data_IF_626753894089
#
_entry.id   IF_626753894089
#
_cell.length_a   1.000
_cell.length_b   1.000
_cell.length_c   1.000
_cell.angle_alpha   90.00
_cell.angle_beta   90.00
_cell.angle_gamma   90.00
#
_symmetry.space_group_name_H-M   'P 1'
#
loop_
_entity.id
_entity.type
_entity.pdbx_description
1 polymer ?
#
# COMPACT_ATOMS: atom_id res chain seq x y z
N UNK A 1 7.48 -17.03 55.88
CA UNK A 1 7.98 -18.13 54.64
C UNK A 1 7.67 -19.35 55.22
N UNK A 2 7.19 -19.87 56.67
CA UNK A 2 6.67 -20.99 56.55
C UNK A 2 5.43 -21.39 55.83
N UNK A 3 4.45 -20.12 56.30
CA UNK A 3 2.57 -20.66 55.37
C UNK A 3 2.61 -20.67 53.97
N UNK A 4 3.81 -20.09 53.27
CA UNK A 4 3.70 -20.52 52.27
C UNK A 4 3.82 -21.67 51.33
N UNK A 5 5.18 -22.13 52.08
CA UNK A 5 5.42 -23.88 52.12
C UNK A 5 4.48 -24.84 52.57
N UNK A 6 3.51 -24.28 53.16
CA UNK A 6 2.38 -25.50 53.50
C UNK A 6 1.48 -25.13 52.77
N UNK A 7 0.86 -23.99 52.25
CA UNK A 7 -0.06 -23.93 51.27
C UNK A 7 0.47 -24.68 50.05
N UNK A 8 1.88 -24.66 49.62
CA UNK A 8 1.84 -25.35 48.10
C UNK A 8 1.92 -26.40 48.46
N UNK A 9 1.99 -27.43 49.33
CA UNK A 9 2.20 -28.46 49.95
C UNK A 9 0.72 -29.30 50.14
N UNK A 10 0.01 -28.45 50.29
CA UNK A 10 -1.72 -28.56 50.81
C UNK A 10 -2.30 -29.00 49.42
N UNK A 11 -1.66 -27.89 48.05
CA UNK A 11 -2.43 -27.88 46.70
C UNK A 11 -1.70 -29.25 46.33
N UNK A 12 -0.63 -29.79 46.43
CA UNK A 12 0.20 -30.89 45.92
C UNK A 12 -0.40 -32.20 46.09
N UNK A 13 -1.02 -31.92 47.74
CA UNK A 13 -1.43 -32.84 48.31
C UNK A 13 -3.08 -33.24 47.97
N UNK A 14 -3.28 -32.05 47.74
CA UNK A 14 -5.32 -32.54 47.36
C UNK A 14 -4.92 -32.29 45.26
N UNK A 15 -3.95 -32.08 44.97
CA UNK A 15 -4.14 -32.84 43.62
C UNK A 15 -3.81 -33.88 43.26
N UNK A 16 -2.97 -34.91 44.20
CA UNK A 16 -2.44 -35.78 43.71
C UNK A 16 -3.75 -36.82 44.57
N UNK A 17 -4.65 -36.95 45.67
CA UNK A 17 -5.54 -37.60 46.03
C UNK A 17 -6.40 -38.20 45.18
N UNK A 18 -7.01 -37.43 44.20
CA UNK A 18 -8.02 -38.02 43.41
C UNK A 18 -7.28 -39.15 42.86
N UNK A 19 -6.02 -38.87 42.19
CA UNK A 19 -5.38 -39.58 40.84
C UNK A 19 -4.97 -40.72 41.94
N UNK A 20 -4.90 -40.74 42.80
CA UNK A 20 -4.59 -42.27 43.70
C UNK A 20 -5.44 -42.92 44.00
N UNK A 21 -6.92 -42.46 44.15
CA UNK A 21 -7.93 -43.14 44.23
C UNK A 21 -8.54 -43.53 43.01
N UNK A 22 -8.81 -42.77 42.25
CA UNK A 22 -9.32 -43.25 40.82
C UNK A 22 -8.47 -44.13 40.06
N UNK A 23 -7.06 -44.13 40.35
CA UNK A 23 -5.79 -45.34 40.22
C UNK A 23 -6.52 -46.76 40.71
N UNK A 24 -6.85 -47.04 42.00
CA UNK A 24 -6.83 -47.69 42.88
C UNK A 24 -8.50 -48.23 42.59
N UNK A 25 -9.55 -47.46 42.20
CA UNK A 25 -10.76 -48.05 41.52
C UNK A 25 -11.20 -48.42 40.17
N UNK A 26 -10.14 -48.41 39.95
CA UNK A 26 -10.25 -48.76 37.90
C UNK A 26 -11.17 -47.56 37.04
N UNK A 27 -11.16 -46.48 37.41
CA UNK A 27 -12.22 -45.77 36.93
C UNK A 27 -11.37 -45.07 35.32
N UNK A 28 -11.94 -44.62 34.22
CA UNK A 28 -11.50 -44.28 33.69
C UNK A 28 -10.83 -43.16 33.66
N UNK A 29 -9.09 -43.15 33.07
CA UNK A 29 -8.18 -42.12 32.72
C UNK A 29 -8.47 -40.80 32.77
N UNK A 30 -9.55 -40.57 31.93
CA UNK A 30 -10.23 -38.92 31.63
C UNK A 30 -10.66 -37.89 33.08
N UNK A 31 -11.30 -39.17 33.83
CA UNK A 31 -12.25 -39.39 34.52
C UNK A 31 -11.33 -38.33 36.14
N UNK A 32 -10.26 -39.04 36.47
CA UNK A 32 -9.14 -38.72 37.64
C UNK A 32 -8.52 -37.69 37.24
N UNK A 33 -7.89 -37.28 35.91
CA UNK A 33 -7.15 -36.67 35.27
C UNK A 33 -8.03 -35.19 35.45
N UNK A 34 -9.18 -35.29 34.95
CA UNK A 34 -10.29 -34.21 35.01
C UNK A 34 -10.50 -33.35 36.72
N UNK A 35 -10.95 -34.79 37.39
CA UNK A 35 -10.65 -34.26 38.66
C UNK A 35 -9.76 -33.29 39.13
N UNK A 36 -8.87 -34.32 39.35
CA UNK A 36 -7.15 -33.24 39.46
C UNK A 36 -6.65 -32.55 38.71
N UNK A 37 -7.57 -32.06 37.92
CA UNK A 37 -7.05 -30.91 37.37
C UNK A 37 -8.41 -29.80 37.98
N UNK A 38 -9.25 -30.13 38.14
CA UNK A 38 -10.27 -28.48 38.70
C UNK A 38 -10.11 -28.71 40.48
N UNK A 39 -9.26 -29.93 41.05
CA UNK A 39 -9.03 -29.40 42.45
C UNK A 39 -7.62 -28.94 42.55
N UNK A 40 -6.70 -29.27 41.67
CA UNK A 40 -5.48 -28.08 41.80
C UNK A 40 -5.90 -26.77 40.89
N UNK A 41 -6.57 -26.75 39.82
CA UNK A 41 -6.90 -25.10 39.84
C UNK A 41 -7.82 -24.40 40.47
N UNK A 42 -8.78 -25.46 41.21
CA UNK A 42 -9.31 -24.70 42.59
C UNK A 42 -8.84 -24.13 43.33
N UNK A 43 -7.98 -25.14 44.27
CA UNK A 43 -6.81 -24.98 45.14
C UNK A 43 -6.31 -24.09 45.02
N UNK A 44 -5.85 -23.52 43.29
CA UNK A 44 -4.69 -22.99 43.39
C UNK A 44 -5.28 -21.41 43.25
N UNK A 45 -6.50 -21.33 42.66
CA UNK A 45 -7.44 -19.88 42.60
C UNK A 45 -7.83 -19.07 44.03
N UNK A 46 -8.08 -20.47 45.14
CA UNK A 46 -8.13 -20.21 46.32
C UNK A 46 -7.03 -19.86 46.94
N UNK A 47 -5.83 -20.46 46.40
CA UNK A 47 -4.42 -19.69 47.05
C UNK A 47 -4.19 -18.23 46.35
N UNK A 48 -4.78 -18.29 45.49
CA UNK A 48 -4.09 -16.99 44.98
C UNK A 48 -5.23 -16.04 45.23
N UNK A 49 -6.71 -16.20 45.83
CA UNK A 49 -7.76 -15.27 46.59
C UNK A 49 -7.10 -14.75 47.88
N UNK A 50 -6.58 -15.92 48.96
CA UNK A 50 -5.90 -15.96 50.36
C UNK A 50 -4.66 -14.89 50.28
N UNK A 51 -3.65 -15.55 48.92
CA UNK A 51 -2.62 -14.30 49.10
C UNK A 51 -2.52 -13.00 48.73
N UNK A 52 -4.02 -12.68 47.49
CA UNK A 52 -4.38 -11.00 47.43
C UNK A 52 -5.16 -10.55 48.12
N UNK A 53 -5.93 -11.42 49.53
CA UNK A 53 -7.08 -11.27 50.07
C UNK A 53 -6.82 -10.97 51.45
N UNK A 54 -4.67 -10.71 52.05
CA UNK A 54 -4.26 -10.04 52.94
C UNK A 54 -4.23 -8.79 52.58
N UNK A 55 -4.27 -8.13 51.93
CA UNK A 55 -4.59 -6.91 51.97
C UNK A 55 -5.73 -6.27 52.18
N UNK A 56 -6.62 -6.76 52.85
CA UNK A 56 -8.19 -5.78 54.25
C UNK A 56 -7.70 -6.22 55.61
N UNK A 57 -6.39 -6.42 56.35
CA UNK A 57 -6.42 -6.64 57.47
C UNK A 57 -7.09 -5.27 58.50
N UNK A 58 -8.22 -4.89 58.28
CA UNK A 58 -9.01 -3.75 59.12
C UNK A 58 -8.13 -3.95 60.39
N UNK A 59 -7.30 -3.78 61.23
CA UNK A 59 -7.21 -4.44 63.10
C UNK A 59 -7.74 -3.36 63.74
N UNK A 60 -8.78 -4.01 64.58
CA UNK A 60 -9.44 -3.12 65.77
C UNK A 60 -8.81 -2.78 66.60
N UNK A 61 -7.58 -2.11 66.63
CA UNK A 61 -6.71 -1.74 67.50
C UNK A 61 -7.05 -0.13 67.00
N UNK A 62 -7.73 0.87 68.15
CA UNK A 62 -7.92 2.04 68.38
C UNK A 62 -6.41 2.62 68.84
N UNK A 63 -6.62 2.55 67.41
CA UNK A 63 -5.14 4.04 67.55
C UNK A 63 -6.15 5.38 68.14
N UNK A 64 -5.22 5.93 68.45
CA UNK A 64 -5.30 7.44 69.16
C UNK A 64 -5.19 8.14 67.46
N UNK A 65 -6.93 9.50 67.31
CA UNK A 65 -6.83 10.12 65.96
C UNK A 65 -5.19 10.80 65.82
N UNK A 66 -4.70 10.37 65.34
CA UNK A 66 -3.31 11.15 65.12
C UNK A 66 -3.81 11.68 63.61
N UNK A 67 -3.63 12.65 63.26
CA UNK A 67 -4.39 13.53 62.33
C UNK A 67 -3.62 13.13 61.10
N UNK A 68 -3.78 12.64 59.70
CA UNK A 68 -3.17 11.86 58.94
C UNK A 68 -2.04 13.15 58.34
N UNK A 69 -1.00 12.67 58.94
CA UNK A 69 0.32 13.79 58.03
C UNK A 69 -0.59 13.37 56.73
N UNK A 70 -0.21 15.41 55.84
CA UNK A 70 -0.31 15.00 54.90
C UNK A 70 0.61 14.16 53.69
N UNK A 71 0.78 13.18 52.77
CA UNK A 71 1.38 12.81 52.37
C UNK A 71 2.28 13.96 51.46
N UNK A 72 3.80 13.85 51.86
CA UNK A 72 5.02 14.79 51.51
C UNK A 72 4.52 15.13 50.21
N UNK A 73 4.60 16.34 49.91
CA UNK A 73 4.16 16.81 48.82
C UNK A 73 5.44 16.78 47.73
N UNK A 74 5.11 15.85 46.21
CA UNK A 74 6.08 15.68 45.53
C UNK A 74 6.34 16.72 45.04
N UNK A 75 7.91 16.70 44.98
CA UNK A 75 8.07 18.03 43.66
C UNK A 75 7.67 18.17 42.26
N UNK A 76 6.99 19.12 41.77
CA UNK A 76 6.64 19.16 40.87
C UNK A 76 7.66 19.23 39.60
N UNK A 77 7.45 18.78 38.52
CA UNK A 77 8.26 18.62 37.20
C UNK A 77 8.44 19.52 36.42
N UNK A 78 9.56 19.30 36.45
CA UNK A 78 10.69 20.78 35.50
C UNK A 78 10.83 20.21 34.18
N UNK A 79 10.29 21.12 33.31
CA UNK A 79 10.69 20.91 31.84
C UNK A 79 11.86 21.03 30.96
N UNK A 80 12.35 20.21 29.98
CA UNK A 80 13.61 20.76 28.97
C UNK A 80 13.19 20.32 28.03
N UNK A 81 13.80 20.38 27.27
CA UNK A 81 13.39 19.90 25.14
C UNK A 81 15.11 19.21 24.81
N UNK A 82 14.53 17.99 23.70
CA UNK A 82 15.52 17.71 23.30
C UNK A 82 15.48 17.69 21.68
N UNK A 83 16.07 18.16 20.69
CA UNK A 83 15.76 18.53 19.62
C UNK A 83 16.92 18.07 18.43
N UNK A 84 16.21 17.53 18.15
CA UNK A 84 17.09 16.57 16.35
C UNK A 84 18.09 15.45 16.86
N UNK A 85 18.05 14.93 18.14
CA UNK A 85 18.75 13.95 18.99
C UNK A 85 19.07 12.86 17.61
N UNK A 86 19.74 12.60 17.11
CA UNK A 86 20.45 11.36 16.47
C UNK A 86 20.44 10.21 17.27
N UNK A 87 19.49 9.00 16.72
CA UNK A 87 19.54 7.73 17.28
C UNK A 87 19.77 6.70 16.01
N UNK A 88 20.84 6.10 16.45
CA UNK A 88 20.66 4.76 15.50
C UNK A 88 19.46 4.04 15.36
N UNK A 89 19.53 3.83 13.73
CA UNK A 89 18.50 2.54 13.55
C UNK A 89 18.80 1.11 13.08
N UNK A 90 18.22 -0.02 12.93
CA UNK A 90 18.73 -1.00 12.31
C UNK A 90 19.53 -1.20 11.12
N UNK A 91 19.52 0.01 10.46
CA UNK A 91 20.16 -0.02 9.13
C UNK A 91 21.35 0.94 9.56
N UNK A 92 22.62 0.30 9.48
CA UNK A 92 23.91 1.02 9.13
C UNK A 92 23.61 2.16 8.27
N UNK A 93 24.03 3.73 8.73
CA UNK A 93 24.00 4.89 7.80
C UNK A 93 22.71 5.57 7.38
N UNK A 94 21.27 4.90 8.47
CA UNK A 94 20.26 5.84 9.12
C UNK A 94 20.17 5.97 10.21
N UNK A 95 19.90 7.30 10.42
CA UNK A 95 19.37 7.81 12.17
C UNK A 95 18.08 8.69 12.14
N UNK A 96 17.36 7.83 13.19
CA UNK A 96 16.09 8.73 13.65
C UNK A 96 16.75 10.46 13.84
N UNK A 97 15.90 10.97 13.10
CA UNK A 97 16.10 12.51 14.81
C UNK A 97 14.79 12.31 15.63
N UNK A 98 15.27 12.85 16.64
CA UNK A 98 14.37 12.18 17.85
C UNK A 98 14.49 13.83 18.57
N UNK A 99 13.24 14.37 18.68
CA UNK A 99 12.41 15.53 19.42
C UNK A 99 11.64 15.15 20.51
N UNK A 100 11.57 15.67 21.55
CA UNK A 100 10.65 15.59 22.91
C UNK A 100 10.97 16.39 23.84
N UNK A 101 9.59 16.81 24.53
CA UNK A 101 9.27 17.66 25.66
C UNK A 101 9.21 16.58 26.85
N UNK A 102 11.39 16.92 27.75
CA UNK A 102 11.28 15.89 28.76
C UNK A 102 11.04 16.68 30.46
N UNK A 103 10.04 15.49 30.73
CA UNK A 103 9.51 16.35 32.26
C UNK A 103 10.40 15.19 33.14
N UNK A 104 11.04 16.24 34.39
CA UNK A 104 11.91 15.50 35.22
C UNK A 104 12.06 16.40 36.68
N UNK A 105 12.42 15.40 37.41
CA UNK A 105 12.41 16.05 39.08
C UNK A 105 13.50 15.22 39.68
N UNK A 106 14.41 15.98 40.22
CA UNK A 106 15.08 15.28 41.55
C UNK A 106 14.81 14.31 42.25
N UNK A 107 15.21 13.01 42.63
CA UNK A 107 14.86 12.46 43.75
C UNK A 107 14.83 12.77 44.80
N UNK A 108 13.83 12.22 45.70
CA UNK A 108 14.31 13.55 46.96
C UNK A 108 15.40 13.45 47.82
N UNK A 109 16.26 12.29 47.78
CA UNK A 109 17.92 12.48 48.49
C UNK A 109 18.82 12.95 47.71
N UNK A 110 18.12 13.87 46.87
CA UNK A 110 19.21 14.85 45.89
C UNK A 110 18.54 16.03 45.81
N UNK A 111 17.49 16.59 46.22
CA UNK A 111 16.80 17.90 45.94
C UNK A 111 17.86 19.51 45.57
N UNK A 112 18.41 18.94 46.43
CA UNK A 112 20.01 20.41 46.67
C UNK A 112 21.13 20.27 45.48
N UNK A 113 20.90 19.24 44.52
CA UNK A 113 21.90 19.42 43.40
C UNK A 113 21.44 21.01 42.10
N UNK A 114 22.61 21.31 42.03
CA UNK A 114 22.44 22.08 41.14
C UNK A 114 21.62 22.40 39.34
N UNK A 115 20.17 22.63 38.82
CA UNK A 115 19.42 21.83 37.95
C UNK A 115 20.40 22.01 36.64
N UNK A 116 21.53 22.37 36.63
CA UNK A 116 21.89 22.59 35.14
C UNK A 116 22.30 20.99 35.38
N UNK A 117 23.19 20.01 36.47
CA UNK A 117 23.56 18.73 36.53
C UNK A 117 22.65 18.30 36.18
N UNK A 118 21.48 18.05 36.88
CA UNK A 118 19.89 17.25 36.81
C UNK A 118 19.44 17.47 35.83
N UNK A 119 19.45 18.78 34.64
CA UNK A 119 18.59 18.81 33.40
C UNK A 119 19.35 17.66 32.59
N UNK A 120 20.76 18.15 32.32
CA UNK A 120 21.34 16.97 31.16
C UNK A 120 21.79 15.78 31.89
N UNK A 121 21.07 15.07 32.76
CA UNK A 121 20.95 13.75 33.33
C UNK A 121 19.66 13.07 32.85
N UNK A 122 18.51 14.13 32.93
CA UNK A 122 17.54 14.21 32.55
C UNK A 122 17.38 13.46 30.83
N UNK A 123 17.50 14.51 30.16
CA UNK A 123 17.67 14.56 28.92
C UNK A 123 19.10 13.30 28.21
N UNK A 124 20.14 12.97 28.73
CA UNK A 124 20.86 11.42 28.62
C UNK A 124 19.86 10.86 28.88
N UNK A 125 19.23 10.41 29.75
CA UNK A 125 18.60 9.05 30.35
C UNK A 125 17.49 9.17 29.63
N UNK A 126 16.93 9.87 28.96
CA UNK A 126 15.33 9.97 27.98
C UNK A 126 16.41 9.16 26.40
N UNK A 127 17.68 10.36 26.13
CA UNK A 127 18.08 9.95 25.01
C UNK A 127 18.25 8.10 24.97
N UNK A 128 19.18 8.04 25.74
CA UNK A 128 19.94 6.58 26.20
C UNK A 128 18.78 5.60 25.74
N UNK A 129 17.83 5.89 26.14
CA UNK A 129 16.22 4.70 26.48
C UNK A 129 15.79 4.75 25.59
N UNK A 130 15.46 5.96 24.51
CA UNK A 130 14.91 6.34 22.82
C UNK A 130 15.73 5.53 22.01
N UNK A 131 17.56 5.48 22.44
CA UNK A 131 18.17 5.06 21.32
C UNK A 131 18.18 3.31 21.72
N UNK A 132 17.86 2.63 23.11
CA UNK A 132 17.63 1.36 23.09
C UNK A 132 16.67 0.99 22.34
N UNK A 133 15.27 1.80 22.46
CA UNK A 133 14.35 1.00 22.06
C UNK A 133 14.36 1.30 20.47
N UNK A 134 15.35 2.24 19.91
CA UNK A 134 14.68 2.48 18.15
C UNK A 134 16.03 1.90 17.93
N UNK A 135 17.36 1.00 17.89
CA UNK A 135 18.24 0.46 17.33
C UNK A 135 18.14 -0.38 16.33
N UNK A 136 16.69 -1.70 16.63
CA UNK A 136 16.37 -2.83 16.36
C UNK A 136 15.15 -2.53 14.80
N UNK A 137 14.52 -1.33 15.12
CA UNK A 137 13.81 -0.81 14.64
C UNK A 137 14.34 -0.32 12.82
N UNK A 138 13.70 -0.93 12.10
CA UNK A 138 13.85 -0.51 10.32
C UNK A 138 13.59 1.17 10.00
N UNK A 139 14.32 1.68 9.41
CA UNK A 139 14.30 2.89 9.55
C UNK A 139 12.79 3.55 8.37
N UNK A 140 12.63 2.68 7.76
CA UNK A 140 11.39 2.45 6.61
C UNK A 140 10.40 3.22 7.42
N UNK A 141 9.91 1.95 9.28
CA UNK A 141 9.03 1.96 9.96
C UNK A 141 9.26 3.49 10.78
N UNK A 142 9.56 4.45 10.51
CA UNK A 142 9.37 5.69 11.72
C UNK A 142 8.16 5.77 12.29
N UNK A 143 7.08 5.43 11.84
CA UNK A 143 6.07 6.47 12.59
C UNK A 143 6.02 5.21 13.23
N UNK A 144 5.52 3.80 13.15
CA UNK A 144 5.44 2.71 13.95
C UNK A 144 6.70 2.76 15.31
N UNK A 145 7.85 2.76 15.15
CA UNK A 145 8.89 3.29 16.03
C UNK A 145 8.35 3.94 17.03
N UNK A 146 7.68 5.46 16.25
CA UNK A 146 7.37 6.83 17.23
C UNK A 146 6.32 5.87 18.18
N UNK A 147 5.39 5.38 17.57
CA UNK A 147 4.50 4.42 18.70
C UNK A 147 5.43 4.01 20.24
N UNK A 148 5.99 3.03 19.64
CA UNK A 148 6.79 2.06 21.04
C UNK A 148 7.27 3.02 21.54
N UNK A 149 7.93 4.15 21.26
CA UNK A 149 8.63 5.35 21.67
C UNK A 149 7.85 5.77 23.20
N UNK A 150 6.41 6.17 22.41
CA UNK A 150 5.76 6.45 22.84
C UNK A 150 5.24 6.07 24.06
N UNK A 151 4.95 4.55 24.58
CA UNK A 151 4.76 3.89 25.55
C UNK A 151 5.84 3.39 26.33
N UNK A 152 7.64 3.81 25.68
CA UNK A 152 8.74 3.35 26.38
C UNK A 152 8.96 4.69 27.42
N UNK A 153 8.34 5.58 26.87
CA UNK A 153 9.34 7.10 27.31
C UNK A 153 8.05 7.46 28.37
N UNK A 154 6.81 7.55 28.43
CA UNK A 154 5.65 7.75 28.91
C UNK A 154 5.52 7.50 30.58
N UNK A 155 6.65 6.59 30.35
CA UNK A 155 6.60 6.12 31.67
C UNK A 155 7.77 7.01 32.90
N UNK A 156 7.48 7.20 34.36
CA UNK A 156 8.50 8.30 34.84
C UNK A 156 9.39 6.84 35.13
N UNK A 157 10.85 7.00 34.97
CA UNK A 157 11.98 6.52 35.59
C UNK A 157 13.25 7.43 35.72
N UNK A 158 13.76 6.14 36.67
CA UNK A 158 14.68 7.36 37.35
C UNK A 158 16.36 6.84 36.56
N UNK A 159 17.08 7.66 36.34
CA UNK A 159 18.18 7.60 35.68
C UNK A 159 19.18 6.88 36.39
N UNK A 160 20.07 6.28 35.63
CA UNK A 160 20.89 4.90 35.77
C UNK A 160 22.24 5.97 37.44
N UNK A 161 22.30 7.10 37.41
CA UNK A 161 22.82 7.61 38.69
C UNK A 161 21.81 7.73 40.40
N UNK A 162 20.60 7.30 39.81
CA UNK A 162 19.61 7.66 41.02
C UNK A 162 19.42 8.98 41.48
N UNK A 163 20.11 9.96 40.51
CA UNK A 163 19.44 11.11 41.22
C UNK A 163 17.67 12.46 40.51
N UNK A 164 17.65 11.62 39.45
CA UNK A 164 16.34 12.41 38.25
C UNK A 164 15.66 11.03 38.23
N UNK A 165 14.50 11.49 38.48
CA UNK A 165 13.02 11.00 37.89
C UNK A 165 12.87 11.51 36.26
N UNK A 166 13.22 11.28 35.14
CA UNK A 166 12.36 11.95 34.29
C UNK A 166 11.61 10.75 32.66
N UNK A 167 10.82 11.35 32.60
CA UNK A 167 9.66 10.67 31.35
C UNK A 167 9.44 11.81 30.53
N UNK A 168 9.23 11.17 28.79
CA UNK A 168 9.10 12.16 27.83
C UNK A 168 7.51 12.61 27.04
N UNK A 169 7.31 13.35 26.35
CA UNK A 169 6.15 13.50 26.47
C UNK A 169 6.29 15.10 24.73
N UNK A 170 5.34 14.94 24.56
CA UNK A 170 5.42 15.12 23.02
C UNK A 170 6.23 14.55 22.01
N UNK A 171 6.31 13.80 21.85
CA UNK A 171 7.46 13.05 20.72
C UNK A 171 7.18 12.63 19.38
N UNK A 172 8.21 13.32 18.89
CA UNK A 172 8.90 13.13 17.39
C UNK A 172 9.57 12.72 16.77
N UNK A 173 9.44 11.31 15.86
CA UNK A 173 10.64 11.03 15.59
C UNK A 173 10.67 10.83 14.39
N UNK A 174 11.51 10.86 13.64
CA UNK A 174 11.40 11.68 11.75
C UNK A 174 12.75 11.02 11.18
N UNK A 175 12.63 10.76 10.24
CA UNK A 175 14.42 10.19 9.23
C UNK A 175 14.75 12.02 8.55
N UNK A 176 15.56 11.98 8.31
CA UNK A 176 16.29 12.93 7.63
C UNK A 176 15.72 12.90 6.37
N UNK A 177 15.05 14.03 5.57
CA UNK A 177 14.33 14.02 4.63
C UNK A 177 15.00 13.61 3.40
N UNK A 178 16.10 13.34 2.57
CA UNK A 178 17.43 12.54 2.10
C UNK A 178 16.73 11.05 2.60
N UNK A 179 16.51 10.61 3.33
CA UNK A 179 16.61 9.27 3.57
C UNK A 179 15.90 8.70 3.32
N UNK A 180 15.12 9.25 3.96
CA UNK A 180 13.40 8.64 3.85
C UNK A 180 12.55 9.11 2.47
N UNK A 181 13.37 10.03 1.02
CA UNK A 181 13.14 10.02 -0.18
C UNK A 181 13.88 8.80 -1.02
N UNK A 182 15.29 8.38 -0.26
CA UNK A 182 16.11 7.16 -0.92
C UNK A 182 15.46 5.54 -0.34
N UNK A 183 14.98 5.46 0.44
CA UNK A 183 13.85 4.62 0.91
C UNK A 183 12.77 4.15 0.80
N UNK A 184 12.03 5.59 0.03
CA UNK A 184 10.95 5.26 -0.74
C UNK A 184 11.09 4.53 -1.91
N UNK A 185 11.97 5.13 -2.60
CA UNK A 185 12.80 5.04 -4.20
C UNK A 185 13.14 3.65 -3.98
N UNK A 186 13.66 2.86 -3.29
CA UNK A 186 14.28 1.62 -2.93
C UNK A 186 12.92 0.55 -2.74
N UNK A 187 12.20 1.23 -2.35
CA UNK A 187 10.62 0.33 -1.85
C UNK A 187 10.46 0.30 -3.21
N UNK A 188 10.45 0.95 -3.87
CA UNK A 188 9.40 1.29 -4.64
C UNK A 188 10.13 0.65 -6.26
N UNK A 189 11.27 0.64 -6.46
CA UNK A 189 12.20 -0.38 -7.23
C UNK A 189 12.34 -1.57 -6.82
N UNK A 190 12.06 -1.97 -5.71
CA UNK A 190 11.96 -3.76 -5.34
C UNK A 190 10.50 -4.18 -5.93
N UNK A 191 9.87 -3.08 -5.36
CA UNK A 191 7.86 -3.55 -6.55
C UNK A 191 8.06 -3.66 -7.82
N UNK A 192 8.58 -2.65 -8.16
CA UNK A 192 8.64 -2.71 -9.65
C UNK A 192 9.48 -4.11 -10.20
N UNK A 193 10.47 -4.35 -10.00
CA UNK A 193 11.30 -5.42 -9.84
C UNK A 193 10.72 -6.91 -9.49
N UNK A 194 9.66 -6.86 -8.50
CA UNK A 194 8.88 -8.07 -8.50
C UNK A 194 7.57 -8.07 -9.73
N UNK A 195 7.06 -6.86 -9.69
CA UNK A 195 6.21 -6.84 -10.99
C UNK A 195 6.29 -7.37 -12.20
N UNK A 196 7.79 -6.91 -12.54
CA UNK A 196 8.93 -6.98 -13.73
C UNK A 196 9.31 -8.95 -13.95
N UNK A 197 9.81 -9.46 -13.35
CA UNK A 197 10.16 -10.88 -13.07
C UNK A 197 8.40 -11.40 -12.90
N UNK A 198 7.41 -11.41 -12.93
CA UNK A 198 6.57 -11.75 -12.77
C UNK A 198 5.69 -11.83 -13.93
N UNK A 199 5.53 -10.73 -14.69
CA UNK A 199 5.28 -10.54 -15.80
C UNK A 199 6.46 -11.70 -17.12
N UNK A 200 7.52 -11.27 -16.72
CA UNK A 200 8.66 -11.82 -17.34
C UNK A 200 8.07 -13.77 -17.17
N UNK A 201 8.21 -14.10 -16.05
CA UNK A 201 7.74 -15.51 -15.62
C UNK A 201 6.50 -15.70 -16.42
N UNK A 202 5.36 -14.81 -16.55
CA UNK A 202 4.06 -15.34 -17.33
C UNK A 202 4.11 -15.27 -18.49
N UNK A 203 4.97 -13.91 -19.34
CA UNK A 203 5.34 -14.50 -20.54
C UNK A 203 5.74 -15.93 -20.67
N UNK A 204 7.09 -16.30 -20.23
CA UNK A 204 7.62 -17.59 -20.63
C UNK A 204 7.09 -18.73 -20.20
N UNK A 205 5.81 -18.46 -19.30
CA UNK A 205 4.78 -19.65 -19.49
C UNK A 205 4.11 -19.48 -20.28
N UNK A 206 3.65 -18.59 -20.69
CA UNK A 206 2.59 -18.76 -21.83
C UNK A 206 3.06 -18.84 -22.82
N UNK A 207 4.53 -18.59 -23.59
CA UNK A 207 5.14 -19.15 -24.42
C UNK A 207 5.22 -20.82 -24.57
N UNK A 208 5.89 -21.10 -23.31
CA UNK A 208 5.89 -22.81 -23.20
C UNK A 208 4.64 -23.06 -23.04
N UNK A 209 3.55 -22.86 -22.50
CA UNK A 209 1.94 -23.47 -22.75
C UNK A 209 1.44 -23.54 -24.23
N UNK A 210 2.00 -22.43 -25.01
CA UNK A 210 1.40 -22.52 -26.49
C UNK A 210 2.33 -22.98 -27.13
N UNK A 211 3.61 -23.26 -26.95
CA UNK A 211 4.29 -24.31 -27.74
C UNK A 211 3.93 -25.78 -27.44
N UNK A 212 4.68 -25.57 -25.77
CA UNK A 212 4.36 -26.99 -25.63
C UNK A 212 3.32 -28.36 -25.89
N UNK A 213 2.00 -27.31 -25.77
CA UNK A 213 0.58 -27.79 -25.43
C UNK A 213 0.08 -27.86 -26.44
N UNK A 214 -0.31 -26.13 -26.33
CA UNK A 214 -1.24 -25.84 -27.80
C UNK A 214 -0.86 -25.95 -29.27
N UNK A 215 0.40 -25.55 -29.71
CA UNK A 215 0.90 -25.45 -30.97
C UNK A 215 1.67 -26.66 -31.35
N UNK A 216 2.13 -27.67 -30.64
CA UNK A 216 3.08 -28.82 -30.56
C UNK A 216 2.53 -29.50 -31.71
N UNK A 217 0.99 -29.95 -32.27
CA UNK A 217 0.62 -30.33 -33.30
C UNK A 217 -0.72 -29.30 -33.65
N UNK A 218 -0.89 -29.86 -34.86
CA UNK A 218 -2.14 -29.44 -35.60
C UNK A 218 -3.53 -29.91 -34.52
N UNK A 219 -3.55 -30.89 -34.02
CA UNK A 219 -4.38 -31.44 -33.48
C UNK A 219 -4.57 -30.88 -31.76
N UNK A 220 -3.51 -31.20 -31.33
CA UNK A 220 -3.10 -30.29 -29.99
C UNK A 220 -4.11 -28.89 -29.93
N UNK A 221 -3.51 -27.72 -31.50
CA UNK A 221 -3.99 -26.58 -31.19
C UNK A 221 -5.67 -26.60 -31.73
N UNK A 222 -5.99 -28.04 -32.72
CA UNK A 222 -7.80 -27.94 -33.09
C UNK A 222 -7.83 -27.94 -31.39
N UNK A 223 -7.93 -28.69 -30.87
CA UNK A 223 -8.73 -29.17 -29.47
C UNK A 223 -8.71 -27.73 -28.65
N UNK A 224 -7.46 -26.98 -28.76
CA UNK A 224 -7.23 -26.00 -28.09
C UNK A 224 -8.49 -24.38 -28.54
N UNK A 225 -8.56 -24.93 -29.55
CA UNK A 225 -9.57 -24.25 -30.16
C UNK A 225 -10.65 -24.04 -29.98
N UNK A 226 -11.30 -25.47 -29.97
CA UNK A 226 -12.71 -25.98 -29.89
C UNK A 226 -12.79 -26.08 -28.48
N UNK A 227 -12.10 -25.96 -27.21
CA UNK A 227 -12.26 -25.73 -26.04
C UNK A 227 -12.46 -24.26 -25.58
N UNK A 228 -11.93 -23.34 -26.68
CA UNK A 228 -13.01 -21.82 -26.42
C UNK A 228 -14.24 -21.63 -27.43
N UNK A 229 -13.77 -22.46 -28.19
CA UNK A 229 -15.44 -21.94 -29.35
C UNK A 229 -16.01 -23.40 -29.29
N UNK A 230 -16.85 -23.66 -28.27
CA UNK A 230 -17.28 -24.98 -28.12
C UNK A 230 -18.59 -25.29 -29.19
N UNK A 231 -19.40 -23.95 -29.26
CA UNK A 231 -20.38 -24.34 -30.22
C UNK A 231 -20.30 -24.31 -32.01
N UNK A 232 -18.82 -24.04 -32.15
CA UNK A 232 -18.02 -23.68 -33.82
C UNK A 232 -17.89 -25.12 -34.47
N UNK A 233 -18.20 -25.73 -34.33
CA UNK A 233 -17.94 -26.82 -35.11
C UNK A 233 -16.87 -27.36 -36.46
N UNK A 234 -18.55 -26.37 -37.19
CA UNK A 234 -18.41 -26.25 -38.69
C UNK A 234 -17.41 -25.51 -39.10
N UNK A 235 -16.86 -24.32 -38.21
CA UNK A 235 -16.14 -23.55 -38.26
C UNK A 235 -14.09 -23.98 -38.04
N UNK A 236 -14.53 -25.14 -37.10
CA UNK A 236 -13.25 -25.73 -36.39
C UNK A 236 -13.02 -26.79 -37.38
N UNK A 237 -13.68 -26.99 -38.56
CA UNK A 237 -12.85 -27.55 -39.60
C UNK A 237 -12.59 -27.04 -40.74
N UNK A 238 -12.80 -25.46 -40.71
CA UNK A 238 -12.19 -24.75 -41.59
C UNK A 238 -11.15 -23.94 -41.22
N UNK A 239 -10.67 -24.19 -39.94
CA UNK A 239 -9.55 -23.96 -39.24
C UNK A 239 -8.05 -24.89 -39.58
N UNK A 240 -8.65 -26.12 -39.73
CA UNK A 240 -7.55 -27.44 -39.65
C UNK A 240 -6.69 -27.06 -40.90
N UNK A 241 -6.70 -25.98 -41.64
CA UNK A 241 -5.31 -25.81 -42.42
C UNK A 241 -4.84 -24.75 -41.91
N UNK A 242 -5.43 -23.47 -41.62
CA UNK A 242 -4.57 -22.35 -41.00
C UNK A 242 -3.98 -22.91 -39.62
N UNK A 243 -4.45 -23.76 -38.47
CA UNK A 243 -3.92 -24.42 -36.90
C UNK A 243 -2.89 -24.92 -38.26
N UNK A 244 -2.91 -26.37 -38.90
CA UNK A 244 -1.58 -26.75 -39.46
C UNK A 244 -0.52 -25.96 -39.59
N UNK A 245 -0.70 -24.64 -40.44
CA UNK A 245 0.25 -23.55 -40.69
C UNK A 245 1.08 -23.16 -39.85
N UNK A 246 -0.05 -22.27 -38.44
CA UNK A 246 0.33 -22.10 -37.17
C UNK A 246 1.33 -23.19 -36.63
N UNK A 247 1.08 -24.41 -36.31
CA UNK A 247 1.67 -24.98 -35.83
C UNK A 247 2.78 -26.08 -36.23
N UNK A 248 3.48 -25.88 -37.65
CA UNK A 248 4.50 -26.40 -38.63
C UNK A 248 5.06 -24.71 -38.10
N UNK A 249 5.04 -23.39 -38.23
CA UNK A 249 5.53 -22.50 -38.10
C UNK A 249 5.89 -22.23 -36.84
N UNK A 250 5.27 -22.51 -35.55
CA UNK A 250 5.95 -22.39 -34.55
C UNK A 250 7.18 -23.70 -34.00
N UNK A 251 6.86 -24.49 -34.57
CA UNK A 251 7.84 -25.35 -34.56
C UNK A 251 9.10 -25.62 -35.31
N UNK A 252 9.19 -24.39 -36.19
CA UNK A 252 10.42 -24.51 -37.29
C UNK A 252 10.32 -25.93 -38.31
N UNK A 253 8.93 -26.42 -38.03
CA UNK A 253 8.71 -27.64 -39.27
C UNK A 253 7.80 -27.38 -40.73
N UNK A 254 7.86 -27.86 -41.74
CA UNK A 254 7.26 -27.76 -43.05
C UNK A 254 5.39 -28.68 -42.54
N UNK A 255 4.47 -27.69 -42.83
CA UNK A 255 3.11 -28.48 -43.38
C UNK A 255 2.75 -30.43 -43.30
N UNK A 256 2.49 -30.42 -42.46
CA UNK A 256 2.58 -31.91 -42.92
C UNK A 256 1.98 -32.39 -43.91
N UNK A 257 2.22 -33.39 -44.95
CA UNK A 257 1.68 -33.75 -45.94
C UNK A 257 0.10 -33.78 -46.28
N UNK A 258 -0.61 -34.34 -44.93
CA UNK A 258 -1.98 -34.90 -44.96
C UNK A 258 -2.49 -33.44 -44.92
N UNK A 259 -2.32 -31.93 -44.80
CA UNK A 259 -2.96 -31.27 -44.74
C UNK A 259 -2.57 -30.06 -45.50
N UNK A 260 -1.61 -30.17 -46.50
CA UNK A 260 -1.36 -29.55 -47.70
C UNK A 260 -1.48 -28.92 -48.29
N UNK A 261 -2.77 -30.14 -48.82
CA UNK A 261 -3.96 -29.87 -49.79
C UNK A 261 -5.19 -28.56 -49.15
N UNK A 262 -5.13 -28.49 -47.78
CA UNK A 262 -6.01 -27.65 -47.19
C UNK A 262 -5.48 -25.93 -47.09
N UNK A 263 -3.85 -26.04 -47.33
CA UNK A 263 -3.71 -24.68 -47.39
C UNK A 263 -4.05 -24.13 -48.67
N UNK A 264 -4.54 -22.52 -48.21
CA UNK A 264 -4.63 -21.34 -49.15
C UNK A 264 -3.05 -21.45 -50.16
N UNK A 265 -2.89 -21.26 -51.37
CA UNK A 265 -2.04 -21.33 -51.73
C UNK A 265 -1.72 -19.65 -51.29
N UNK A 266 -0.36 -19.20 -51.11
CA UNK A 266 -0.15 -17.63 -50.81
C UNK A 266 0.01 -16.81 -51.95
N UNK A 267 -1.64 -16.09 -52.44
CA UNK A 267 -1.58 -15.22 -53.30
C UNK A 267 -0.32 -14.45 -53.74
N UNK A 268 0.19 -15.10 -54.86
CA UNK A 268 1.08 -14.87 -55.69
C UNK A 268 1.16 -13.27 -55.37
N UNK A 269 2.09 -12.66 -54.94
CA UNK A 269 2.48 -11.26 -55.18
C UNK A 269 2.07 -11.00 -56.10
N UNK A 270 1.66 -10.02 -57.00
CA UNK A 270 1.00 -9.40 -58.11
C UNK A 270 2.83 -9.23 -58.72
N UNK A 271 3.05 -10.16 -59.45
CA UNK A 271 4.80 -10.30 -60.34
C UNK A 271 4.28 -9.18 -61.41
N UNK A 272 5.15 -8.23 -61.62
CA UNK A 272 5.96 -7.57 -62.25
C UNK A 272 4.83 -7.07 -63.83
N UNK A 273 3.96 -5.56 -63.03
CA UNK A 273 4.20 -4.62 -64.05
C UNK A 273 5.71 -4.07 -64.77
N UNK A 274 5.57 -3.72 -66.14
CA UNK A 274 7.16 -3.55 -66.74
C UNK A 274 8.19 -2.30 -65.39
N UNK A 275 8.62 -2.88 -65.16
CA UNK A 275 10.01 -1.78 -65.06
C UNK A 275 10.03 -0.48 -65.42
N UNK A 276 10.12 0.43 -64.66
CA UNK A 276 10.42 1.93 -64.85
C UNK A 276 11.39 1.94 -63.76
N UNK A 277 13.28 1.80 -64.96
CA UNK A 277 13.72 1.97 -63.83
C UNK A 277 14.31 3.35 -63.45
N UNK A 278 14.10 3.76 -62.53
CA UNK A 278 14.38 4.77 -60.98
C UNK A 278 15.74 4.40 -60.25
N UNK A 279 17.03 4.35 -60.44
CA UNK A 279 17.98 4.96 -59.18
C UNK A 279 17.72 5.19 -57.98
N UNK A 280 18.21 4.15 -57.55
CA UNK A 280 18.39 3.49 -55.86
C UNK A 280 18.59 4.65 -55.34
N UNK A 281 17.84 4.69 -53.77
CA UNK A 281 18.42 4.95 -52.62
C UNK A 281 18.10 4.74 -51.15
N UNK A 282 18.88 3.61 -51.29
CA UNK A 282 18.71 2.94 -49.59
C UNK A 282 18.29 4.23 -48.51
N UNK A 283 17.60 3.80 -48.07
CA UNK A 283 16.76 5.07 -46.95
C UNK A 283 15.66 4.87 -46.11
N UNK A 284 15.76 4.74 -44.48
CA UNK A 284 15.68 4.03 -43.59
C UNK A 284 13.79 3.79 -43.64
N UNK A 285 13.68 2.94 -42.73
CA UNK A 285 12.18 2.49 -42.62
C UNK A 285 11.72 3.39 -41.72
N UNK A 286 12.04 5.11 -41.37
CA UNK A 286 11.49 6.18 -40.70
C UNK A 286 10.52 6.95 -41.12
N UNK A 287 10.07 6.80 -42.71
CA UNK A 287 9.53 8.17 -43.22
C UNK A 287 7.98 8.14 -43.52
N UNK A 288 7.29 6.44 -42.52
CA UNK A 288 6.16 6.06 -43.14
C UNK A 288 4.74 6.73 -42.12
N UNK A 289 5.46 7.66 -41.09
CA UNK A 289 4.94 8.10 -40.17
C UNK A 289 4.79 9.65 -40.17
N UNK A 290 5.26 10.18 -41.15
CA UNK A 290 5.51 11.85 -41.84
C UNK A 290 4.50 12.23 -42.89
N UNK A 291 3.89 10.29 -43.33
CA UNK A 291 2.97 11.15 -44.20
C UNK A 291 1.12 11.14 -44.11
N UNK A 292 0.95 12.12 -42.83
CA UNK A 292 -0.36 12.18 -42.73
C UNK A 292 -0.24 13.41 -41.49
N UNK A 293 -0.66 14.46 -42.31
CA UNK A 293 -0.56 15.97 -41.57
C UNK A 293 -0.90 15.86 -39.73
N UNK A 294 -0.66 16.72 -38.94
CA UNK A 294 -1.86 16.82 -37.99
C UNK A 294 -2.94 16.86 -37.97
N UNK A 295 -4.15 18.09 -39.29
CA UNK A 295 -5.06 17.81 -39.19
C UNK A 295 -6.02 16.19 -39.35
N UNK A 296 -5.13 15.66 -40.51
CA UNK A 296 -5.66 13.96 -40.75
C UNK A 296 -5.17 13.35 -39.99
N UNK A 297 -4.59 13.34 -38.70
CA UNK A 297 -4.78 12.65 -37.49
C UNK A 297 -6.27 13.10 -36.14
N UNK A 298 -5.81 14.18 -36.26
CA UNK A 298 -7.26 14.90 -35.76
C UNK A 298 -8.33 14.27 -36.33
N UNK A 299 -8.61 14.07 -37.13
CA UNK A 299 -9.66 14.00 -38.49
C UNK A 299 -10.25 12.41 -37.96
N UNK A 300 -9.09 11.84 -38.30
CA UNK A 300 -9.43 10.04 -37.79
C UNK A 300 -9.21 9.83 -36.48
N UNK A 301 -9.02 10.47 -35.40
CA UNK A 301 -9.43 10.83 -34.13
C UNK A 301 -11.20 10.99 -33.91
N UNK A 302 -11.46 12.20 -34.35
CA UNK A 302 -12.80 12.42 -34.71
C UNK A 302 -13.75 10.93 -35.38
N UNK A 303 -13.39 10.90 -36.19
CA UNK A 303 -14.28 9.52 -36.89
C UNK A 303 -14.06 8.57 -36.05
N UNK A 304 -13.16 8.12 -35.40
CA UNK A 304 -13.29 6.84 -34.41
C UNK A 304 -14.13 7.15 -33.40
N UNK A 305 -14.07 8.05 -32.80
CA UNK A 305 -14.97 8.68 -31.67
C UNK A 305 -16.78 8.93 -32.29
N UNK A 306 -16.95 8.51 -33.79
CA UNK A 306 -18.08 9.02 -34.40
C UNK A 306 -18.79 10.17 -34.31
N UNK A 307 -17.58 11.16 -34.34
CA UNK A 307 -17.95 12.41 -34.54
C UNK A 307 -17.81 13.09 -36.20
N UNK A 308 -18.98 12.77 -36.98
CA UNK A 308 -18.44 12.86 -38.56
C UNK A 308 -18.09 14.22 -38.48
N UNK A 309 -17.75 14.60 -39.68
CA UNK A 309 -17.54 16.20 -40.33
C UNK A 309 -18.76 16.54 -40.94
N UNK A 310 -19.04 17.97 -40.58
CA UNK A 310 -20.49 19.37 -40.93
C UNK A 310 -21.23 18.85 -39.44
N UNK A 311 -21.31 18.05 -38.57
CA UNK A 311 -22.23 18.07 -37.39
C UNK A 311 -21.84 19.19 -36.59
N UNK A 312 -22.62 19.58 -35.72
CA UNK A 312 -22.59 20.92 -35.09
C UNK A 312 -21.24 20.56 -33.20
N UNK A 313 -21.08 19.23 -33.37
CA UNK A 313 -20.52 18.61 -32.52
C UNK A 313 -18.89 18.50 -32.44
N UNK A 314 -19.09 18.07 -34.14
CA UNK A 314 -17.53 18.40 -34.77
C UNK A 314 -17.06 19.18 -34.66
N UNK A 315 -17.53 20.65 -34.98
CA UNK A 315 -16.85 21.96 -35.69
C UNK A 315 -16.48 22.34 -33.76
N UNK A 316 -17.70 22.29 -32.80
CA UNK A 316 -17.32 23.24 -31.87
C UNK A 316 -16.20 22.84 -31.10
N UNK A 317 -16.19 21.21 -31.46
CA UNK A 317 -14.48 20.53 -30.80
C UNK A 317 -13.49 21.11 -31.04
N UNK A 318 -13.18 20.63 -32.68
CA UNK A 318 -12.50 21.42 -33.71
C UNK A 318 -12.02 22.65 -32.63
N UNK A 319 -13.43 23.66 -32.85
CA UNK A 319 -12.57 25.17 -32.56
C UNK A 319 -12.27 25.19 -31.02
N UNK A 320 -12.56 24.07 -29.99
CA UNK A 320 -11.67 24.00 -28.70
C UNK A 320 -10.16 23.86 -28.60
N UNK A 321 -10.17 22.65 -29.44
CA UNK A 321 -8.67 22.11 -30.00
C UNK A 321 -7.67 23.27 -29.97
N UNK A 322 -8.39 24.23 -31.59
CA UNK A 322 -7.43 24.99 -31.76
C UNK A 322 -7.40 26.53 -30.90
N UNK A 323 -8.32 26.61 -30.24
CA UNK A 323 -8.16 27.14 -28.74
C UNK A 323 -7.59 27.04 -27.89
N UNK A 324 -7.19 25.59 -27.65
CA UNK A 324 -6.17 25.07 -26.21
C UNK A 324 -5.05 25.13 -27.33
N UNK A 325 -4.60 24.99 -28.37
CA UNK A 325 -3.08 25.17 -28.61
C UNK A 325 -2.77 26.56 -28.91
N UNK A 326 -3.43 27.51 -29.27
CA UNK A 326 -3.29 28.63 -29.40
C UNK A 326 -3.22 29.38 -28.48
N UNK A 327 -3.69 29.37 -27.23
CA UNK A 327 -3.26 29.40 -25.53
C UNK A 327 -2.09 28.82 -25.11
N UNK A 328 -1.61 27.62 -25.82
CA UNK A 328 -0.29 26.98 -25.05
C UNK A 328 0.39 28.24 -25.97
N UNK A 329 0.57 28.71 -27.21
CA UNK A 329 1.37 29.26 -27.52
C UNK A 329 1.96 28.20 -28.80
N UNK A 330 1.18 27.29 -29.46
CA UNK A 330 1.25 26.69 -30.65
C UNK A 330 0.49 27.23 -31.60
N UNK A 331 0.90 28.02 -32.65
CA UNK A 331 0.18 28.54 -33.06
C UNK A 331 0.46 28.26 -34.58
N UNK A 332 1.05 27.99 -35.12
CA UNK A 332 1.53 26.76 -36.36
C UNK A 332 0.53 25.60 -36.32
N UNK A 333 0.68 24.93 -35.69
CA UNK A 333 -0.84 23.92 -36.15
C UNK A 333 -1.64 23.88 -35.66
N UNK A 334 -2.42 24.86 -34.82
CA UNK A 334 -3.52 25.63 -34.56
C UNK A 334 -4.05 25.71 -35.97
N UNK A 335 -3.49 26.84 -36.70
CA UNK A 335 -3.76 27.13 -38.23
C UNK A 335 -3.79 26.18 -39.00
N UNK A 336 -2.90 25.35 -39.12
CA UNK A 336 -3.32 23.91 -40.18
C UNK A 336 -4.35 23.61 -40.10
N UNK A 337 -5.08 23.21 -38.35
CA UNK A 337 -5.96 22.42 -38.31
C UNK A 337 -7.14 23.06 -38.48
N UNK A 338 -7.31 24.63 -38.50
CA UNK A 338 -8.24 25.57 -38.31
C UNK A 338 -8.63 25.82 -39.93
N UNK A 339 -7.26 26.12 -40.97
CA UNK A 339 -7.26 25.92 -42.38
C UNK A 339 -7.76 24.47 -43.15
N UNK A 340 -7.59 23.39 -42.48
CA UNK A 340 -7.92 22.24 -43.18
C UNK A 340 -9.18 21.64 -42.25
N UNK A 341 -9.72 21.92 -41.33
CA UNK A 341 -10.88 21.16 -40.71
C UNK A 341 -11.79 21.97 -40.38
N UNK A 342 -11.81 23.60 -40.44
CA UNK A 342 -12.81 24.30 -40.03
C UNK A 342 -13.47 25.11 -41.67
N UNK A 343 -12.15 24.91 -42.85
CA UNK A 343 -12.42 26.44 -44.06
C UNK A 343 -12.38 27.71 -43.35
N UNK A 344 -11.74 28.43 -44.80
CA UNK A 344 -12.42 29.62 -44.33
C UNK A 344 -13.72 30.65 -44.30
N UNK A 345 -13.37 31.48 -43.73
CA UNK A 345 -14.79 32.31 -43.40
C UNK A 345 -14.57 32.91 -44.88
N UNK A 346 -16.13 32.80 -46.05
CA UNK A 346 -15.95 33.63 -47.30
C UNK A 346 -15.59 35.09 -47.11
N UNK A 347 -14.06 34.97 -47.73
CA UNK A 347 -14.30 36.93 -47.94
C UNK A 347 -15.14 37.48 -48.69
N UNK A 348 -16.19 38.18 -48.27
CA UNK A 348 -16.71 38.83 -49.07
C UNK A 348 -16.62 40.15 -48.57
N UNK A 349 -15.85 40.65 -49.21
CA UNK A 349 -15.47 42.15 -49.42
C UNK A 349 -16.38 43.68 -49.48
N UNK A 350 -16.20 44.55 -48.42
CA UNK A 350 -16.34 45.98 -48.74
C UNK A 350 -17.67 46.31 -48.72
N UNK A 351 -18.36 47.58 -47.36
CA UNK A 351 -18.83 48.97 -47.53
C UNK A 351 -18.25 49.65 -46.48
N UNK A 352 -17.27 50.17 -46.56
CA UNK A 352 -17.33 51.57 -45.29
C UNK A 352 -18.23 52.50 -45.64
N UNK A 353 -18.75 52.80 -44.58
CA UNK A 353 -18.85 54.37 -44.68
C UNK A 353 -18.86 55.32 -43.28
N UNK A 354 -17.47 55.75 -42.97
CA UNK A 354 -17.37 57.52 -42.78
C UNK A 354 -17.79 57.65 -41.54
N UNK A 355 -17.41 58.36 -40.56
CA UNK A 355 -17.43 59.39 -39.65
C UNK A 355 -19.03 59.45 -38.71
N UNK A 356 -18.85 59.85 -37.44
CA UNK A 356 -17.84 60.97 -36.83
C UNK A 356 -18.17 60.72 -35.46
N UNK A 357 -16.86 61.54 -34.56
CA UNK A 357 -17.03 62.16 -33.49
C UNK A 357 -17.62 61.96 -32.33
N UNK A 358 -17.38 61.30 -30.84
CA UNK A 358 -16.11 62.49 -29.68
C UNK A 358 -15.94 61.63 -29.03
N UNK A 359 -14.34 61.66 -28.56
CA UNK A 359 -13.92 61.38 -27.48
C UNK A 359 -14.46 62.75 -26.49
N UNK A 360 -13.69 62.75 -25.28
CA UNK A 360 -12.80 61.55 -24.51
C UNK A 360 -13.30 61.06 -22.99
N UNK A 361 -12.52 60.06 -22.42
CA UNK A 361 -12.24 60.35 -21.06
C UNK A 361 -11.92 58.98 -20.52
N UNK A 362 -10.27 59.42 -19.91
CA UNK A 362 -9.80 58.32 -19.30
C UNK A 362 -10.16 57.73 -17.88
N UNK A 363 -9.90 56.75 -17.77
CA UNK A 363 -9.45 55.80 -16.40
C UNK A 363 -9.49 54.70 -16.43
N UNK A 364 -8.23 54.36 -16.08
CA UNK A 364 -7.20 52.91 -15.26
C UNK A 364 -8.14 53.31 -14.01
N UNK A 365 -7.65 51.80 -13.40
CA UNK A 365 -7.22 52.37 -12.05
C UNK A 365 -6.17 50.81 -12.01
N UNK A 366 -5.25 50.79 -11.70
CA UNK A 366 -3.98 49.59 -10.57
C UNK A 366 -4.48 50.46 -9.34
N UNK A 367 -4.51 49.56 -7.90
CA UNK A 367 -4.26 49.28 -7.27
C UNK A 367 -4.93 48.34 -6.01
N UNK A 368 -4.26 46.69 -5.97
CA UNK A 368 -3.84 46.20 -4.23
C UNK A 368 -4.99 46.57 -3.53
N UNK A 369 -5.28 45.20 -2.76
CA UNK A 369 -4.40 44.14 -1.73
C UNK A 369 -5.42 45.00 -0.08
N UNK A 370 -5.86 43.34 0.06
CA UNK A 370 -6.58 43.46 1.76
C UNK A 370 -8.10 44.09 2.40
N UNK A 371 -8.41 43.54 2.79
CA UNK A 371 -8.63 42.50 3.99
C UNK A 371 -9.81 41.19 4.20
N UNK A 372 -10.05 40.41 4.83
CA UNK A 372 -11.02 39.88 5.23
C UNK A 372 -12.02 40.25 6.42
N UNK A 373 -13.63 40.14 6.44
CA UNK A 373 -13.54 39.17 7.48
C UNK A 373 -14.71 38.00 6.65
N UNK A 374 -14.84 37.00 7.56
CA UNK A 374 -15.79 35.97 7.87
C UNK A 374 -17.39 36.01 8.59
N UNK A 375 -17.86 34.85 8.63
CA UNK A 375 -18.08 34.47 7.58
C UNK A 375 -20.50 34.45 7.86
N UNK A 376 -21.51 34.14 7.30
CA UNK A 376 -21.69 32.31 8.43
C UNK A 376 -22.31 31.67 7.07
N UNK A 377 -21.81 30.02 7.46
CA UNK A 377 -22.60 28.90 6.74
C UNK A 377 -23.66 28.41 5.98
N UNK A 378 -23.26 27.47 5.45
CA UNK A 378 -24.41 26.76 4.72
C UNK A 378 -23.84 25.63 4.14
N UNK A 379 -24.01 24.02 4.55
CA UNK A 379 -23.65 23.13 4.44
C UNK A 379 -23.36 22.83 2.83
N UNK A 380 -22.07 22.37 2.95
CA UNK A 380 -21.23 21.26 2.16
C UNK A 380 -21.54 19.35 2.26
N UNK A 381 -22.52 18.93 1.87
CA UNK A 381 -22.51 17.12 1.19
C UNK A 381 -21.30 16.50 1.09
N UNK A 382 -20.56 15.95 1.20
CA UNK A 382 -19.70 15.17 1.35
C UNK A 382 -19.91 13.77 -0.29
N UNK A 383 -19.67 14.04 -0.95
CA UNK A 383 -20.24 12.65 -2.21
C UNK A 383 -18.83 11.70 -1.80
N UNK A 384 -19.34 10.59 -1.03
CA UNK A 384 -18.31 9.65 -0.74
C UNK A 384 -18.48 8.37 -2.34
N UNK A 385 -17.07 7.63 -1.98
CA UNK A 385 -16.98 6.36 -3.39
C UNK A 385 -17.33 5.07 -2.68
N UNK A 386 -17.95 4.77 -3.87
CA UNK A 386 -18.75 3.68 -3.73
C UNK A 386 -18.13 2.14 -3.12
N UNK A 387 -18.82 1.61 -2.21
CA UNK A 387 -18.70 0.22 -1.37
C UNK A 387 -19.09 -0.94 -2.44
N UNK A 388 -18.38 -1.77 -2.37
CA UNK A 388 -18.20 -3.10 -3.14
C UNK A 388 -19.49 -4.07 -2.76
N UNK A 389 -19.64 -4.75 -3.78
CA UNK A 389 -20.45 -5.58 -3.22
C UNK A 389 -20.47 -6.72 -2.52
N UNK A 390 -20.88 -6.98 -1.35
CA UNK A 390 -20.80 -7.94 -0.15
C UNK A 390 -22.07 -9.22 -0.66
N UNK A 391 -21.59 -10.10 -1.32
CA UNK A 391 -22.31 -11.34 -1.90
C UNK A 391 -21.79 -11.93 -0.37
N UNK A 392 -23.56 -12.04 0.33
CA UNK A 392 -23.46 -12.70 1.81
C UNK A 392 -24.25 -14.35 1.20
N UNK A 393 -23.52 -15.31 1.16
CA UNK A 393 -24.11 -16.27 1.17
C UNK A 393 -24.54 -17.06 2.46
N UNK A 394 -25.53 -17.00 2.79
CA UNK A 394 -26.46 -17.95 3.90
C UNK A 394 -26.06 -19.35 3.53
N UNK A 395 -25.40 -19.92 4.42
CA UNK A 395 -25.43 -21.61 4.33
C UNK A 395 -26.37 -22.56 4.94
N UNK A 396 -26.37 -23.53 4.58
CA UNK A 396 -26.37 -24.90 5.83
C UNK A 396 -25.84 -26.30 5.42
N UNK A 397 -25.38 -27.15 6.12
CA UNK A 397 -25.74 -28.25 6.28
C UNK A 397 -25.17 -29.53 5.36
N UNK A 398 -24.07 -29.97 5.67
CA UNK A 398 -24.00 -31.09 6.26
C UNK A 398 -22.56 -32.26 5.77
N UNK A 399 -21.88 -33.03 6.65
CA UNK A 399 -21.26 -33.61 6.94
C UNK A 399 -20.78 -34.71 5.71
N UNK A 400 -19.56 -35.20 5.37
CA UNK A 400 -19.28 -36.49 5.82
C UNK A 400 -17.48 -36.58 5.28
N UNK A 401 -16.82 -37.73 6.32
CA UNK A 401 -15.41 -38.45 5.48
C UNK A 401 -14.23 -37.47 6.02
N UNK A 402 -13.85 -38.19 7.32
CA UNK A 402 -12.14 -38.19 7.29
C UNK A 402 -11.97 -39.15 7.07
N UNK A 403 -10.79 -38.93 5.96
CA UNK A 403 -9.84 -39.86 5.96
C UNK A 403 -8.07 -39.23 6.03
N UNK A 404 -7.62 -40.06 6.96
CA UNK A 404 -5.87 -39.85 7.36
C UNK A 404 -5.39 -40.68 6.82
N UNK A 405 -4.21 -39.83 6.27
CA UNK A 405 -2.82 -40.52 5.96
C UNK A 405 -2.11 -40.46 6.84
N UNK A 406 -1.46 -40.53 7.75
CA UNK A 406 -0.11 -40.95 8.02
C UNK A 406 1.02 -41.26 7.10
N UNK A 407 1.80 -40.60 6.85
CA UNK A 407 3.35 -40.66 6.81
C UNK A 407 4.18 -41.70 7.42
N UNK A 408 5.05 -42.06 7.11
CA UNK A 408 6.28 -43.06 8.33
C UNK A 408 7.34 -42.08 8.13
N UNK A 409 7.99 -41.97 8.88
CA UNK A 409 9.47 -41.39 8.72
C UNK A 409 10.57 -42.00 8.78
N UNK A 410 11.55 -42.50 8.99
CA UNK A 410 12.89 -42.42 8.00
C UNK A 410 13.58 -44.12 8.79
N UNK A 411 14.40 -44.49 7.70
CA UNK A 411 15.68 -44.97 8.12
C UNK A 411 16.74 -44.99 6.22
#
# INVERSE_FOLDING_TARGET
MKYRMSGLLFVVLCGCAPAVLGSLLNWPTLLWAFMSMVTASGSLLLLLTVLTGDYTGASPYESAETEPESPPEEPPYLETRVFDAPLPSAVDGYEFLFSATVLWRATPEHVESSDGVSRALAEASVVDRAAEVVRCEDPGRADFARYILDGALGVPLTDRSGRVTALAADLTLTLAPADRARLRRLSDLRKDEEVWEYERQRERNRRQYLGDDVLKSTGSAMVWWLARHEDEIERAVEMIGPLAQVSAAANDEEVPELFRHLLVPPVEAHSGGPWQEGTGSGMGMSDREEELGVPDRLHLLLTALGLEPGTDAYTVFVHRVVRSLKAAGLHEPAEEIERTLLGQPDEKTDEDPSMDKDGPDAWSPTFTASEHPSPPDAATTPFAPGQAERDAGEGNRSHEGAEDHSSPSPF
#
